data_IF_998326584861
#
_entry.id   IF_998326584861
#
_cell.length_a   1.000
_cell.length_b   1.000
_cell.length_c   1.000
_cell.angle_alpha   90.00
_cell.angle_beta   90.00
_cell.angle_gamma   90.00
#
_symmetry.space_group_name_H-M   'P 1'
#
loop_
_entity.id
_entity.type
_entity.pdbx_description
1 polymer ?
#
# COMPACT_ATOMS: atom_id res chain seq x y z
N UNK A 1 -4.34 -18.79 8.68
CA UNK A 1 -4.67 -18.20 7.47
C UNK A 1 -6.18 -18.03 7.52
N UNK A 2 -6.92 -16.93 7.06
CA UNK A 2 -8.07 -16.22 6.83
C UNK A 2 -8.41 -16.13 5.85
N UNK A 3 -8.91 -17.49 4.75
CA UNK A 3 -9.66 -17.43 3.62
C UNK A 3 -10.31 -16.76 3.27
N UNK A 4 -11.46 -16.06 4.18
CA UNK A 4 -12.36 -15.08 3.98
C UNK A 4 -11.78 -13.59 4.30
N UNK A 5 -10.90 -13.25 4.89
CA UNK A 5 -10.13 -12.26 4.12
C UNK A 5 -9.61 -12.01 3.61
N UNK A 6 -8.55 -12.94 3.07
CA UNK A 6 -8.07 -13.11 1.40
C UNK A 6 -8.72 -12.73 0.20
N UNK A 7 -10.05 -13.37 0.46
CA UNK A 7 -11.13 -13.24 -1.00
C UNK A 7 -11.64 -11.90 -0.68
N UNK A 8 -11.91 -11.44 0.57
CA UNK A 8 -12.43 -10.01 0.38
C UNK A 8 -11.16 -8.83 0.25
N UNK A 9 -10.22 -9.35 0.46
CA UNK A 9 -9.24 -8.13 -0.09
C UNK A 9 -8.75 -7.94 -1.56
N UNK A 10 -8.50 -9.59 -1.96
CA UNK A 10 -8.67 -9.51 -3.46
C UNK A 10 -9.74 -8.90 -4.21
N UNK A 11 -11.18 -9.19 -3.65
CA UNK A 11 -12.16 -8.26 -4.85
C UNK A 11 -11.89 -6.63 -4.88
N UNK A 12 -11.76 -6.60 -3.53
CA UNK A 12 -11.63 -5.25 -2.95
C UNK A 12 -10.36 -4.69 -4.12
N UNK A 13 -9.22 -5.24 -4.06
CA UNK A 13 -8.04 -4.70 -5.02
C UNK A 13 -8.42 -4.64 -6.05
N UNK A 14 -8.92 -5.60 -7.04
CA UNK A 14 -10.04 -5.96 -8.33
C UNK A 14 -10.91 -4.50 -8.23
N UNK A 15 -11.56 -4.21 -7.53
CA UNK A 15 -12.62 -3.18 -7.39
C UNK A 15 -11.40 -1.41 -7.41
N UNK A 16 -10.77 -1.40 -6.85
CA UNK A 16 -10.33 -0.27 -6.38
C UNK A 16 -8.77 -0.64 -7.85
N UNK A 17 -8.64 -1.53 -8.31
CA UNK A 17 -8.07 -1.28 -9.59
C UNK A 17 -8.40 -0.95 -10.75
N UNK A 18 -9.63 -1.16 -10.75
CA UNK A 18 -10.93 -1.11 -12.00
C UNK A 18 -11.32 0.24 -11.80
N UNK A 19 -11.96 0.98 -10.97
CA UNK A 19 -12.21 2.24 -10.48
C UNK A 19 -10.72 2.88 -10.58
N UNK A 20 -9.98 2.89 -10.61
CA UNK A 20 -8.34 3.82 -9.93
C UNK A 20 -7.96 3.57 -11.16
N UNK A 21 -7.83 3.81 -12.54
CA UNK A 21 -7.37 3.49 -13.69
C UNK A 21 -6.00 4.54 -13.57
N UNK A 22 -4.73 4.19 -13.90
CA UNK A 22 -3.58 5.11 -13.79
C UNK A 22 -4.01 5.62 -15.67
N UNK A 23 -4.37 6.87 -16.26
CA UNK A 23 -3.98 7.80 -17.19
C UNK A 23 -2.67 6.62 -18.37
N UNK A 24 -2.67 6.69 -19.48
CA UNK A 24 -1.46 5.98 -20.10
C UNK A 24 -0.85 7.57 -20.59
N UNK A 25 -1.07 8.03 -20.49
CA UNK A 25 -0.20 9.84 -20.82
C UNK A 25 -0.56 11.03 -19.58
N UNK A 26 0.58 11.64 -19.29
CA UNK A 26 0.32 12.81 -18.56
C UNK A 26 0.97 12.97 -16.99
N UNK A 27 0.52 13.31 -16.45
CA UNK A 27 1.05 13.67 -15.10
C UNK A 27 1.03 12.26 -14.00
N UNK A 28 1.38 11.87 -13.15
CA UNK A 28 1.29 11.44 -12.13
C UNK A 28 -0.10 11.39 -11.45
N UNK A 29 -1.47 10.48 -10.90
CA UNK A 29 -2.31 10.90 -10.93
C UNK A 29 -1.80 10.97 -8.61
N UNK A 30 -2.78 11.04 -8.49
CA UNK A 30 -2.51 11.76 -6.08
C UNK A 30 -3.31 10.21 -5.89
N UNK A 31 -4.15 9.31 -7.10
CA UNK A 31 -5.14 8.28 -6.08
C UNK A 31 -4.29 7.23 -5.29
N UNK A 32 -3.28 6.71 -5.96
CA UNK A 32 -2.17 5.59 -5.49
C UNK A 32 -1.55 6.20 -4.41
N UNK A 33 -0.95 7.61 -4.81
CA UNK A 33 0.02 8.13 -3.68
C UNK A 33 -0.64 8.11 -2.44
N UNK A 34 -1.85 8.79 -2.17
CA UNK A 34 -2.79 8.75 -1.28
C UNK A 34 -3.32 7.66 -0.50
N UNK A 35 -3.78 7.01 -1.32
CA UNK A 35 -4.44 5.63 -1.12
C UNK A 35 -3.06 4.95 0.49
N UNK A 36 -1.94 4.46 -0.56
CA UNK A 36 -0.81 4.40 0.17
C UNK A 36 -0.09 4.95 1.38
N UNK A 37 -0.49 5.81 1.50
CA UNK A 37 -0.46 7.12 2.77
C UNK A 37 -1.20 6.76 3.86
N UNK A 38 -2.92 6.45 3.46
CA UNK A 38 -3.75 6.25 4.31
C UNK A 38 -3.93 4.70 5.34
N UNK A 39 -3.05 4.09 5.05
CA UNK A 39 -2.48 2.65 5.40
C UNK A 39 -2.14 3.03 6.85
N UNK A 40 -1.09 3.26 6.95
CA UNK A 40 -0.74 3.68 8.55
C UNK A 40 -1.90 4.06 9.67
N UNK A 41 -2.83 4.82 8.99
CA UNK A 41 -3.81 5.46 10.28
C UNK A 41 -4.51 4.19 10.50
N UNK A 42 -5.02 2.77 9.74
CA UNK A 42 -5.46 1.65 10.20
C UNK A 42 -4.84 1.38 12.02
N UNK A 43 -3.67 1.01 11.57
CA UNK A 43 -2.85 0.40 12.84
C UNK A 43 -2.61 1.74 13.83
N UNK A 44 -2.52 3.01 13.62
CA UNK A 44 -2.73 3.77 14.67
C UNK A 44 -4.13 3.65 15.33
N UNK A 45 -4.95 3.23 14.37
CA UNK A 45 -6.51 3.53 15.38
C UNK A 45 -6.67 2.36 15.80
N UNK A 46 -5.91 1.12 15.57
CA UNK A 46 -5.91 -0.57 16.24
C UNK A 46 -5.18 -0.04 17.82
N UNK A 47 -3.95 0.74 17.45
CA UNK A 47 -3.12 0.86 18.92
C UNK A 47 -3.98 1.89 19.43
N UNK A 48 -4.76 2.64 19.26
CA UNK A 48 -5.34 3.68 20.29
C UNK A 48 -6.91 3.18 20.68
N UNK A 49 -7.44 2.25 19.93
CA UNK A 49 -8.34 1.07 20.28
C UNK A 49 -8.26 0.15 21.79
N UNK A 50 -6.85 -0.14 21.83
CA UNK A 50 -6.51 -1.05 22.21
C UNK A 50 -5.67 -0.12 23.80
N UNK A 51 -5.63 0.94 23.97
CA UNK A 51 -5.10 1.76 24.64
C UNK A 51 -2.95 1.54 24.36
N UNK A 52 -2.64 0.72 23.60
CA UNK A 52 -1.31 0.77 23.14
C UNK A 52 -0.67 1.90 23.07
N UNK A 53 -0.45 2.59 23.94
CA UNK A 53 0.99 4.09 23.56
C UNK A 53 1.93 3.62 22.92
N UNK A 54 2.05 2.22 23.34
CA UNK A 54 4.18 2.23 22.90
C UNK A 54 4.32 1.66 21.52
N UNK A 55 3.13 0.59 20.83
CA UNK A 55 2.39 0.20 19.61
C UNK A 55 2.63 1.31 18.45
N UNK A 56 1.40 2.84 19.11
CA UNK A 56 1.08 3.71 18.83
C UNK A 56 2.11 4.52 18.36
N UNK A 57 3.34 4.90 19.21
CA UNK A 57 4.67 5.39 18.83
C UNK A 57 5.32 5.01 17.46
N UNK A 58 5.65 3.06 17.71
CA UNK A 58 6.67 2.27 16.75
C UNK A 58 5.44 2.50 15.56
N UNK A 59 4.36 2.43 15.57
CA UNK A 59 3.41 2.39 14.06
C UNK A 59 3.48 3.51 13.39
N UNK A 60 3.44 5.02 14.09
CA UNK A 60 3.69 6.30 14.08
C UNK A 60 4.98 6.60 13.27
N UNK A 61 5.70 5.66 13.70
CA UNK A 61 7.16 5.92 12.87
C UNK A 61 7.35 5.17 11.24
N UNK A 62 7.01 3.83 11.78
CA UNK A 62 6.81 3.48 10.44
C UNK A 62 5.62 3.94 9.47
N UNK A 63 4.79 4.32 9.82
CA UNK A 63 3.79 5.41 9.62
C UNK A 63 4.18 6.21 8.43
N UNK A 64 5.07 7.07 9.22
CA UNK A 64 5.78 8.32 8.30
C UNK A 64 6.88 7.92 7.65
N UNK A 65 7.31 6.48 7.47
CA UNK A 65 8.24 6.29 6.20
C UNK A 65 7.27 6.25 5.07
N UNK A 66 5.88 5.51 5.18
CA UNK A 66 5.09 5.09 4.16
C UNK A 66 4.66 6.30 3.29
N UNK A 67 4.03 7.49 4.23
CA UNK A 67 3.63 8.88 3.53
C UNK A 67 4.88 9.53 2.98
N UNK A 68 5.90 9.32 3.65
CA UNK A 68 6.99 10.26 2.93
C UNK A 68 7.36 9.41 1.92
N UNK A 69 7.25 7.95 1.62
CA UNK A 69 7.50 7.17 0.48
C UNK A 69 6.25 7.60 -1.07
N UNK A 70 5.41 7.90 -0.29
CA UNK A 70 4.42 8.18 -0.96
C UNK A 70 4.20 9.52 -1.93
N UNK A 71 4.62 10.49 -0.71
CA UNK A 71 5.06 11.84 -1.33
C UNK A 71 6.06 11.91 -2.32
N UNK A 72 6.89 11.45 -1.92
CA UNK A 72 8.12 11.10 -2.94
C UNK A 72 8.15 10.79 -4.27
N UNK A 73 6.93 9.52 -3.94
CA UNK A 73 6.75 8.99 -5.52
C UNK A 73 5.87 10.09 -6.49
N UNK A 74 4.65 10.60 -5.99
CA UNK A 74 4.05 11.83 -6.49
C UNK A 74 4.90 12.85 -6.81
N UNK A 75 5.71 13.44 -6.62
CA UNK A 75 6.52 14.23 -7.01
C UNK A 75 7.44 13.76 -8.02
N UNK A 76 7.41 12.39 -8.22
CA UNK A 76 7.98 12.13 -9.46
C UNK A 76 7.73 11.87 -10.36
N UNK A 77 8.94 11.66 -11.74
CA UNK A 77 8.02 11.36 -12.93
C UNK A 77 7.16 10.23 -12.85
N UNK A 78 6.66 10.23 -13.80
CA UNK A 78 5.04 8.61 -13.65
C UNK A 78 6.02 7.62 -13.76
N UNK A 79 6.89 7.16 -14.40
CA UNK A 79 7.84 5.76 -14.41
C UNK A 79 8.01 6.12 -13.15
N UNK A 80 9.30 6.68 -12.59
CA UNK A 80 10.03 6.69 -11.03
C UNK A 80 8.85 6.33 -10.19
N UNK A 81 7.63 7.66 -9.94
CA UNK A 81 6.58 7.52 -9.34
C UNK A 81 5.75 5.86 -8.95
N UNK A 82 5.40 5.10 -10.15
CA UNK A 82 4.69 4.13 -10.41
C UNK A 82 5.99 3.02 -9.75
N UNK A 83 7.15 2.94 -10.60
CA UNK A 83 8.11 1.78 -9.35
C UNK A 83 8.05 2.23 -8.11
N UNK A 84 8.46 3.18 -7.46
CA UNK A 84 8.74 3.79 -6.39
C UNK A 84 6.82 3.36 -5.56
N UNK A 85 5.96 3.50 -5.94
CA UNK A 85 4.63 3.27 -5.48
C UNK A 85 4.58 1.46 -5.52
N UNK A 86 5.18 1.16 -6.54
CA UNK A 86 5.22 -0.79 -6.61
C UNK A 86 5.87 -1.22 -5.00
N UNK A 87 7.30 -0.63 -5.37
CA UNK A 87 7.72 -1.00 -3.92
C UNK A 87 6.77 -0.47 -2.64
N UNK A 88 6.72 0.72 -2.62
CA UNK A 88 6.04 1.19 -1.47
C UNK A 88 4.56 -0.19 -1.18
N UNK A 89 3.69 -0.21 -2.14
CA UNK A 89 2.73 -1.11 -1.99
C UNK A 89 3.05 -2.64 -1.51
N UNK A 90 4.36 -3.55 -2.39
CA UNK A 90 4.89 -5.02 -2.08
C UNK A 90 5.28 -4.63 -0.79
N UNK A 91 6.07 -3.44 -0.42
CA UNK A 91 6.64 -3.64 0.82
C UNK A 91 5.57 -3.41 2.14
N UNK A 92 4.37 -2.55 2.04
CA UNK A 92 3.79 -2.70 3.01
C UNK A 92 3.22 -4.17 3.28
N UNK A 93 2.97 -4.78 2.19
CA UNK A 93 1.83 -5.90 2.07
C UNK A 93 3.20 -6.82 2.92
N UNK A 94 4.83 -7.18 2.70
CA UNK A 94 5.21 -7.60 3.78
C UNK A 94 5.16 -6.97 4.88
N UNK A 95 5.00 -5.80 5.42
CA UNK A 95 5.31 -5.54 6.39
C UNK A 95 3.83 -5.87 7.50
N UNK A 96 2.98 -5.96 6.46
CA UNK A 96 1.39 -6.28 7.07
C UNK A 96 1.66 -8.03 7.57
N UNK A 97 2.08 -8.84 6.79
CA UNK A 97 2.69 -10.18 7.01
C UNK A 97 3.14 -10.56 8.36
N UNK A 98 4.43 -9.31 8.23
CA UNK A 98 5.86 -9.66 9.38
C UNK A 98 5.37 -8.29 10.22
N UNK A 99 4.08 -8.34 10.24
CA UNK A 99 4.02 -7.22 11.81
C UNK A 99 4.51 -7.48 13.01
N UNK A 100 3.27 -8.78 13.36
CA UNK A 100 3.80 -9.35 14.78
C UNK A 100 5.03 -9.95 15.10
N UNK A 101 6.21 -10.16 14.31
CA UNK A 101 7.47 -10.68 14.24
C UNK A 101 8.23 -9.27 14.28
N UNK A 102 7.69 -7.86 14.09
CA UNK A 102 8.41 -6.50 14.51
C UNK A 102 7.78 -6.34 15.73
N UNK A 103 6.79 -6.18 16.32
CA UNK A 103 6.38 -5.51 17.26
C UNK A 103 4.86 -5.91 17.33
N UNK A 104 4.45 -6.19 18.64
CA UNK A 104 2.85 -6.33 19.14
C UNK A 104 1.50 -5.35 18.97
N UNK A 105 1.16 -4.98 18.19
CA UNK A 105 0.03 -4.23 18.36
C UNK A 105 -1.54 -5.01 18.72
N UNK A 106 -1.87 -4.79 19.97
CA UNK A 106 -2.70 -5.60 20.58
C UNK A 106 -4.17 -5.13 19.95
N UNK A 107 -4.69 -4.04 19.26
CA UNK A 107 -5.71 -3.98 18.53
C UNK A 107 -5.93 -4.41 17.11
N UNK A 108 -4.75 -4.93 16.83
CA UNK A 108 -4.78 -5.35 15.34
C UNK A 108 -5.29 -6.87 15.42
N UNK A 109 -6.55 -6.85 14.20
CA UNK A 109 -7.15 -7.74 14.24
C UNK A 109 -6.54 -9.07 13.51
N UNK A 110 -6.80 -10.30 13.95
CA UNK A 110 -6.05 -11.18 13.52
C UNK A 110 -5.94 -11.61 11.64
N UNK A 111 -7.34 -11.15 10.88
CA UNK A 111 -7.31 -11.47 9.63
C UNK A 111 -6.88 -9.95 9.02
N UNK A 112 -6.41 -9.05 9.44
CA UNK A 112 -5.93 -8.03 8.87
C UNK A 112 -5.03 -8.21 8.13
N UNK A 113 -3.81 -8.75 8.29
CA UNK A 113 -2.47 -9.46 7.45
C UNK A 113 -3.09 -9.94 6.18
N UNK A 114 -3.82 -10.59 6.05
CA UNK A 114 -4.49 -11.32 5.11
C UNK A 114 -5.27 -10.43 4.03
N UNK A 115 -5.82 -9.79 4.82
CA UNK A 115 -6.98 -8.89 3.92
C UNK A 115 -5.66 -7.66 3.14
N UNK A 116 -5.61 -6.88 4.26
CA UNK A 116 -4.03 -5.90 3.72
C UNK A 116 -2.99 -6.25 3.22
N UNK A 117 -2.33 -7.57 3.17
CA UNK A 117 -1.18 -8.55 2.45
C UNK A 117 -1.20 -8.22 1.08
N UNK A 118 -3.07 -8.95 0.78
CA UNK A 118 -3.54 -9.02 -0.58
C UNK A 118 -3.27 -7.99 -1.09
N UNK A 119 -4.29 -6.96 -0.22
CA UNK A 119 -4.69 -5.78 -1.51
C UNK A 119 -3.86 -5.02 -1.58
N UNK A 120 -2.77 -5.12 -1.03
CA UNK A 120 -1.48 -4.31 -1.48
C UNK A 120 -0.37 -4.84 -2.22
N UNK A 121 -0.33 -6.25 -2.34
CA UNK A 121 0.55 -7.37 -3.21
C UNK A 121 -0.49 -7.05 -4.56
N UNK A 122 -1.74 -6.99 -4.45
CA UNK A 122 -2.33 -6.64 -5.62
C UNK A 122 -1.68 -5.39 -6.71
N UNK A 123 -1.96 -4.50 -5.92
CA UNK A 123 -2.42 -3.23 -6.34
C UNK A 123 -0.89 -2.92 -6.51
N UNK A 124 0.02 -3.35 -5.88
CA UNK A 124 1.55 -3.27 -6.30
C UNK A 124 2.34 -3.91 -7.65
N UNK A 125 1.96 -5.11 -7.43
CA UNK A 125 1.78 -6.26 -9.09
C UNK A 125 1.14 -5.29 -10.12
N UNK A 126 -0.31 -4.86 -10.02
CA UNK A 126 -1.12 -3.48 -11.08
C UNK A 126 -0.09 -2.56 -11.31
N UNK A 127 0.12 -1.98 -10.72
CA UNK A 127 1.18 -0.81 -10.50
C UNK A 127 2.26 -1.34 -11.41
N UNK A 128 3.26 -2.23 -11.33
CA UNK A 128 4.27 -2.43 -11.98
C UNK A 128 4.16 -3.10 -13.21
N UNK A 129 2.57 -3.43 -13.33
CA UNK A 129 2.25 -4.04 -15.21
C UNK A 129 2.09 -2.69 -15.65
N UNK A 130 1.60 -1.38 -15.19
CA UNK A 130 0.95 -0.26 -15.49
C UNK A 130 2.57 0.28 -16.30
N UNK A 131 3.68 0.40 -15.01
CA UNK A 131 5.35 1.01 -15.19
C UNK A 131 5.56 0.25 -16.56
N UNK A 132 5.53 -1.12 -16.63
CA UNK A 132 5.94 -1.62 -17.31
C UNK A 132 5.70 -1.16 -18.89
N UNK A 133 4.48 -1.30 -19.08
CA UNK A 133 3.61 -0.70 -20.49
C UNK A 133 3.77 1.03 -20.36
N UNK A 134 4.26 1.50 -19.75
CA UNK A 134 4.46 3.22 -20.06
C UNK A 134 5.88 3.35 -20.23
N UNK A 135 7.04 2.15 -19.79
CA UNK A 135 8.06 2.38 -20.40
C UNK A 135 7.94 1.83 -22.03
N UNK A 136 7.48 0.64 -22.29
CA UNK A 136 7.36 0.61 -23.69
C UNK A 136 7.35 1.48 -24.17
N UNK A 137 6.40 2.23 -24.26
CA UNK A 137 5.76 3.14 -25.17
C UNK A 137 6.17 4.24 -25.42
N UNK A 138 7.52 4.85 -23.93
CA UNK A 138 8.20 5.77 -24.56
C UNK A 138 9.59 5.41 -24.93
N UNK A 139 9.97 4.12 -25.13
CA UNK A 139 10.84 3.64 -26.11
C UNK A 139 10.98 3.82 -27.40
N UNK A 140 9.79 3.57 -27.91
CA UNK A 140 9.05 3.38 -29.21
C UNK A 140 8.27 4.63 -29.90
N UNK A 141 8.59 6.13 -29.45
CA UNK A 141 7.75 7.62 -30.01
C UNK A 141 9.16 8.14 -30.13
#
# INVERSE_FOLDING_TARGET
VNVYALAAGFILAIAISTKLTVPHHGRMTYHYPLLLATFPAYYWLFAISALDYNALFLEVLVGIFWIALSYIAYQKTKFIGLILLTVGYIGHAVYDVAHDLLFINAGTPRWWPEFCGVIDMMLGLYLLYVASVTNHRSSNG
#
